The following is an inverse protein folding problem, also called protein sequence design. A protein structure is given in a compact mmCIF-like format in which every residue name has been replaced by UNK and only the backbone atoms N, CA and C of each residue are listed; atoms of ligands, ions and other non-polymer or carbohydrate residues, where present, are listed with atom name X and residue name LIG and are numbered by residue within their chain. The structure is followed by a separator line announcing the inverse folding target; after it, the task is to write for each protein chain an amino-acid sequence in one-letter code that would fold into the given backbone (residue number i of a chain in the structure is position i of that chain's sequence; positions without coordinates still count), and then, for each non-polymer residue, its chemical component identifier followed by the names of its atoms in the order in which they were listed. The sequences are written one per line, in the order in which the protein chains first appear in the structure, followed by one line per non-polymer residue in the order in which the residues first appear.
data_IF_088970920363
#
_entry.id   IF_088970920363
#
_cell.length_a   1.000
_cell.length_b   1.000
_cell.length_c   1.000
_cell.angle_alpha   90.00
_cell.angle_beta   90.00
_cell.angle_gamma   90.00
#
_symmetry.space_group_name_H-M   'P 1'
#
loop_
_entity.id
_entity.type
_entity.pdbx_description
1 polymer ?
#
# COMPACT_ATOMS: atom_id res chain seq x y z
N UNK A 1 1.59 17.60 -0.75
CA UNK A 1 2.81 17.14 -1.72
C UNK A 1 1.82 17.39 -3.59
N UNK A 2 2.85 17.50 -4.49
CA UNK A 2 2.81 16.96 -6.11
C UNK A 2 3.65 16.17 -6.09
N UNK A 3 2.72 15.02 -6.99
CA UNK A 3 4.40 14.12 -7.29
C UNK A 3 3.24 13.34 -9.10
N UNK A 4 4.39 13.61 -9.53
CA UNK A 4 4.36 12.52 -10.75
C UNK A 4 4.79 11.33 -10.26
N UNK A 5 3.58 10.54 -10.63
CA UNK A 5 3.33 9.24 -10.41
C UNK A 5 3.60 8.34 -11.17
N UNK A 6 3.63 8.60 -12.48
CA UNK A 6 3.68 7.99 -14.04
C UNK A 6 5.40 6.95 -14.21
N UNK A 7 5.82 7.64 -13.57
CA UNK A 7 7.77 7.53 -13.61
C UNK A 7 8.05 7.59 -15.19
N UNK A 8 7.19 7.88 -16.01
CA UNK A 8 7.44 8.04 -17.18
C UNK A 8 8.65 9.22 -17.93
N UNK A 9 8.68 9.56 -19.26
CA UNK A 9 8.79 11.00 -19.64
C UNK A 9 7.33 11.49 -20.59
N UNK A 10 6.28 10.72 -20.57
CA UNK A 10 5.28 11.22 -20.87
C UNK A 10 4.24 11.94 -19.57
N UNK A 11 3.56 13.28 -19.97
CA UNK A 11 2.74 14.08 -19.20
C UNK A 11 1.49 13.07 -18.91
N UNK A 12 0.93 12.09 -18.41
CA UNK A 12 0.14 11.00 -18.19
C UNK A 12 -0.96 11.95 -16.97
N UNK A 13 -0.42 12.01 -15.79
CA UNK A 13 -0.97 12.62 -14.94
C UNK A 13 -0.54 13.06 -13.75
N UNK A 14 -1.24 13.83 -12.99
CA UNK A 14 -0.37 14.79 -12.03
C UNK A 14 -1.64 14.27 -10.59
N UNK A 15 -0.68 13.72 -9.14
CA UNK A 15 -1.52 14.03 -8.22
C UNK A 15 -1.00 14.87 -7.60
N UNK A 16 -2.16 15.69 -6.78
CA UNK A 16 -1.75 16.09 -5.64
C UNK A 16 -2.36 15.74 -4.45
N UNK A 17 -1.67 15.90 -3.41
CA UNK A 17 -2.30 15.24 -2.10
C UNK A 17 -1.95 16.22 -1.24
N UNK A 18 -2.77 16.91 -0.36
CA UNK A 18 -2.78 17.43 0.77
C UNK A 18 -4.05 16.96 1.95
N UNK A 19 -2.69 17.21 2.81
CA UNK A 19 -3.60 15.97 4.34
C UNK A 19 -3.37 17.28 5.48
N UNK A 20 -4.68 17.06 5.57
CA UNK A 20 -4.86 17.42 7.58
C UNK A 20 -5.10 16.48 8.80
N UNK A 21 -3.94 16.31 9.70
CA UNK A 21 -4.17 15.01 10.17
C UNK A 21 -4.04 15.92 11.83
N UNK A 22 -5.23 15.67 12.43
CA UNK A 22 -4.79 16.07 14.04
C UNK A 22 -5.31 14.36 15.07
N UNK A 23 -4.52 14.18 15.99
CA UNK A 23 -4.38 13.30 16.52
C UNK A 23 -4.45 13.69 18.47
N UNK A 24 -5.46 12.98 18.98
CA UNK A 24 -5.49 12.73 20.54
C UNK A 24 -5.10 11.14 20.58
N UNK A 25 -4.32 11.15 21.87
CA UNK A 25 -4.15 9.70 22.19
C UNK A 25 -3.80 10.13 23.97
N UNK A 26 -4.60 9.37 24.83
CA UNK A 26 -4.15 8.96 25.96
C UNK A 26 -4.60 7.72 26.64
N UNK A 27 -3.15 7.66 27.75
CA UNK A 27 -2.74 6.17 28.45
C UNK A 27 -2.99 6.57 29.71
N UNK A 28 -3.65 5.42 30.53
CA UNK A 28 -3.93 5.63 32.10
C UNK A 28 -3.39 4.06 32.20
N UNK A 29 -1.89 4.02 33.28
CA UNK A 29 -1.35 2.64 33.58
C UNK A 29 -1.55 2.61 35.16
N UNK A 30 -2.22 1.82 35.73
CA UNK A 30 -1.78 1.51 36.91
C UNK A 30 -0.85 -0.11 37.13
N UNK A 31 0.13 0.35 38.27
CA UNK A 31 1.20 -0.96 38.14
C UNK A 31 1.18 -1.03 39.84
N UNK A 32 1.70 -2.63 40.46
CA UNK A 32 2.23 -3.12 41.06
C UNK A 32 3.32 -2.48 41.80
N UNK A 33 3.33 -1.94 43.35
CA UNK A 33 4.71 -1.47 43.73
C UNK A 33 5.85 -2.22 44.42
N UNK A 34 7.12 -1.61 44.32
CA UNK A 34 8.26 -3.10 44.75
C UNK A 34 8.48 -4.11 44.41
N UNK A 35 9.29 -5.24 44.92
CA UNK A 35 9.75 -5.83 44.05
C UNK A 35 9.29 -7.67 44.72
N UNK A 36 7.59 -7.27 44.90
CA UNK A 36 7.00 -8.64 44.78
C UNK A 36 6.79 -9.43 44.06
N UNK A 37 7.15 -11.26 43.89
CA UNK A 37 6.66 -12.02 43.59
C UNK A 37 5.83 -11.76 42.31
N UNK A 38 5.01 -11.31 42.63
CA UNK A 38 3.78 -10.92 41.42
C UNK A 38 3.84 -9.39 41.37
N UNK A 39 3.74 -9.13 39.94
CA UNK A 39 3.54 -7.86 39.30
C UNK A 39 2.87 -7.50 38.51
N UNK A 40 2.01 -6.37 38.50
CA UNK A 40 0.89 -6.52 37.36
C UNK A 40 1.50 -5.12 36.68
N UNK A 41 0.54 -4.95 35.79
CA UNK A 41 0.09 -3.44 34.85
C UNK A 41 -1.27 -3.71 34.26
N UNK A 42 -2.14 -2.71 34.59
CA UNK A 42 -3.60 -2.74 34.09
C UNK A 42 -3.62 -1.72 33.22
N UNK A 43 -4.12 -0.90 32.38
CA UNK A 43 -4.62 0.21 31.35
C UNK A 43 -5.31 0.56 30.97
N UNK A 44 -5.50 1.45 30.48
CA UNK A 44 -6.76 1.58 29.34
C UNK A 44 -6.08 2.73 28.43
N UNK A 45 -6.19 2.84 27.09
CA UNK A 45 -5.77 3.60 25.96
C UNK A 45 -6.90 3.99 25.06
N UNK A 46 -7.01 5.43 24.63
CA UNK A 46 -7.59 5.68 23.78
C UNK A 46 -7.19 6.70 22.66
N UNK A 47 -7.10 6.83 21.44
CA UNK A 47 -6.68 7.10 20.35
C UNK A 47 -7.69 7.05 19.36
N UNK A 48 -8.02 8.54 18.99
CA UNK A 48 -8.81 9.56 18.25
C UNK A 48 -8.09 10.49 17.41
N UNK A 49 -7.92 10.23 15.80
CA UNK A 49 -7.40 10.66 14.62
C UNK A 49 -8.63 11.31 13.65
N UNK A 50 -8.38 12.58 13.13
CA UNK A 50 -9.15 13.26 12.48
C UNK A 50 -8.56 13.16 11.26
N UNK A 51 -8.19 12.45 10.03
CA UNK A 51 -7.39 12.91 9.18
C UNK A 51 -8.43 13.05 7.99
N UNK A 52 -8.33 14.21 7.05
CA UNK A 52 -8.99 15.36 6.26
C UNK A 52 -7.70 14.94 4.90
N UNK A 53 -8.05 14.67 3.61
CA UNK A 53 -7.25 14.65 2.67
C UNK A 53 -8.20 15.50 1.14
N UNK A 54 -7.40 15.99 0.72
CA UNK A 54 -7.77 16.37 -0.90
C UNK A 54 -6.60 16.07 -1.64
N UNK A 55 -7.07 14.96 -2.60
CA UNK A 55 -6.05 14.57 -3.76
C UNK A 55 -6.81 14.15 -5.09
N UNK A 56 -6.62 15.54 -5.18
CA UNK A 56 -7.13 15.62 -7.00
C UNK A 56 -6.11 15.01 -7.71
N UNK A 57 -6.56 14.07 -9.13
CA UNK A 57 -5.63 13.87 -9.84
C UNK A 57 -5.98 14.40 -11.39
N UNK A 58 -4.68 14.95 -11.57
CA UNK A 58 -5.18 15.69 -13.07
C UNK A 58 -4.78 14.91 -14.23
N UNK A 59 -5.51 14.31 -15.31
CA UNK A 59 -5.19 13.25 -16.31
C UNK A 59 -4.72 15.20 -17.59
N UNK A 60 -3.43 14.59 -17.89
CA UNK A 60 -3.02 15.91 -18.77
C UNK A 60 -2.83 15.74 -20.15
N UNK A 61 -2.35 16.18 -21.28
CA UNK A 61 -2.48 15.66 -22.83
C UNK A 61 -2.01 14.10 -23.03
N UNK A 62 -0.89 13.76 -22.32
CA UNK A 62 -0.83 12.22 -22.49
C UNK A 62 -1.22 11.03 -22.52
N UNK A 63 -2.24 11.93 -21.22
CA UNK A 63 -2.74 10.87 -20.42
C UNK A 63 -4.25 10.86 -21.37
N UNK A 64 -4.48 12.15 -21.63
CA UNK A 64 -6.10 11.97 -22.84
C UNK A 64 -6.17 11.22 -23.90
N UNK A 65 -4.86 11.69 -24.41
CA UNK A 65 -4.47 10.19 -25.43
C UNK A 65 -4.69 8.79 -25.16
N UNK A 66 -4.45 8.57 -24.10
CA UNK A 66 -4.71 7.71 -23.70
C UNK A 66 -6.07 6.68 -23.51
N UNK A 67 -6.65 7.82 -23.00
CA UNK A 67 -8.49 7.59 -22.34
C UNK A 67 -8.87 7.76 -23.68
N UNK A 68 -8.62 8.42 -24.86
CA UNK A 68 -9.45 8.37 -25.99
C UNK A 68 -8.95 7.38 -26.70
N UNK A 69 -7.91 6.46 -26.81
CA UNK A 69 -7.85 5.38 -27.21
C UNK A 69 -8.24 4.38 -27.02
N UNK A 70 -8.50 3.99 -25.38
CA UNK A 70 -9.23 3.30 -24.47
C UNK A 70 -11.02 2.98 -25.18
N UNK A 71 -11.76 4.26 -25.07
CA UNK A 71 -12.88 4.62 -25.86
C UNK A 71 -12.94 4.07 -26.64
N UNK A 72 -12.29 4.91 -27.66
CA UNK A 72 -12.34 4.01 -28.97
C UNK A 72 -11.98 2.74 -29.14
N UNK A 73 -11.44 1.97 -28.25
CA UNK A 73 -11.66 0.75 -28.83
C UNK A 73 -12.79 0.32 -27.91
N UNK A 74 -13.38 0.40 -27.19
CA UNK A 74 -14.90 0.16 -27.11
C UNK A 74 -16.13 0.26 -28.42
N UNK A 75 -15.94 1.05 -29.02
CA UNK A 75 -16.94 0.92 -30.38
C UNK A 75 -16.18 0.55 -31.13
N UNK A 76 -16.95 -0.69 -31.93
CA UNK A 76 -16.17 -1.08 -33.25
C UNK A 76 -16.09 0.41 -34.72
N UNK A 77 -14.82 0.20 -35.00
CA UNK A 77 -14.23 1.34 -36.12
C UNK A 77 -14.88 1.43 -37.01
N UNK A 78 -15.64 0.55 -37.52
CA UNK A 78 -16.35 0.17 -38.69
C UNK A 78 -17.41 -0.91 -39.04
N UNK A 79 -18.51 -0.96 -38.95
CA UNK A 79 -19.24 -1.69 -39.09
C UNK A 79 -19.88 -2.02 -40.48
N UNK A 80 -19.91 -3.13 -41.66
CA UNK A 80 -20.02 -3.62 -42.75
C UNK A 80 -21.83 -4.26 -42.49
N UNK A 81 -22.76 -3.74 -43.30
CA UNK A 81 -23.85 -3.76 -43.48
C UNK A 81 -24.28 -4.31 -45.10
N UNK A 82 -24.12 -5.57 -45.27
CA UNK A 82 -24.40 -5.98 -46.68
C UNK A 82 -25.59 -5.34 -47.27
N UNK A 83 -25.69 -4.98 -48.30
CA UNK A 83 -26.87 -4.72 -49.08
C UNK A 83 -27.57 -5.71 -50.51
N UNK A 84 -28.86 -5.96 -50.41
CA UNK A 84 -29.31 -7.57 -51.02
C UNK A 84 -29.13 -6.90 -52.40
N UNK A 85 -28.17 -6.01 -52.80
CA UNK A 85 -27.88 -6.46 -53.80
C UNK A 85 -26.38 -6.72 -54.60
N UNK A 86 -25.72 -7.49 -55.38
CA UNK A 86 -24.46 -8.23 -54.98
C UNK A 86 -23.38 -7.01 -55.11
N UNK A 87 -22.18 -7.37 -54.18
CA UNK A 87 -21.57 -6.19 -54.34
C UNK A 87 -21.68 -4.59 -53.34
N UNK A 88 -22.64 -4.71 -52.89
CA UNK A 88 -23.17 -3.19 -52.71
C UNK A 88 -22.83 -3.52 -50.89
N UNK A 89 -22.55 -2.59 -50.11
CA UNK A 89 -23.06 -2.93 -48.21
C UNK A 89 -22.97 -0.95 -48.14
N UNK A 90 -23.32 -0.99 -47.05
CA UNK A 90 -23.24 0.30 -46.39
C UNK A 90 -22.01 -0.27 -44.63
N UNK A 91 -21.08 0.72 -44.85
CA UNK A 91 -20.02 0.79 -43.95
C UNK A 91 -20.79 2.00 -42.46
N UNK A 92 -20.94 1.66 -41.87
CA UNK A 92 -21.27 2.21 -40.41
C UNK A 92 -19.82 2.63 -39.74
N UNK A 93 -19.88 3.83 -39.33
CA UNK A 93 -18.66 4.34 -38.90
C UNK A 93 -18.70 5.22 -37.64
N UNK A 94 -18.47 4.91 -36.72
CA UNK A 94 -18.77 5.86 -35.39
C UNK A 94 -17.66 6.64 -34.92
N UNK A 95 -17.91 7.71 -34.37
CA UNK A 95 -17.05 8.53 -34.11
C UNK A 95 -16.81 8.57 -32.70
N UNK A 96 -16.15 8.53 -31.77
CA UNK A 96 -16.32 9.15 -29.95
C UNK A 96 -14.93 9.75 -30.07
N UNK A 97 -14.76 11.09 -29.65
CA UNK A 97 -13.32 11.48 -28.89
C UNK A 97 -13.56 12.22 -27.95
N UNK A 98 -12.95 12.49 -26.92
CA UNK A 98 -13.26 13.12 -25.73
C UNK A 98 -12.52 14.55 -26.99
N UNK A 99 -13.13 15.80 -25.87
CA UNK A 99 -13.54 17.35 -26.29
C UNK A 99 -12.29 17.89 -25.39
N UNK A 100 -11.94 17.26 -24.13
CA UNK A 100 -11.17 18.41 -23.11
C UNK A 100 -9.51 17.93 -23.14
N UNK A 101 -8.66 19.15 -23.10
CA UNK A 101 -7.67 18.73 -23.22
C UNK A 101 -7.00 18.86 -21.61
N UNK A 102 -7.34 18.00 -20.61
CA UNK A 102 -7.25 17.62 -19.30
C UNK A 102 -8.66 16.78 -18.86
N UNK A 103 -8.31 16.41 -18.16
CA UNK A 103 -9.22 15.72 -16.98
C UNK A 103 -8.79 15.92 -15.44
N UNK A 104 -10.00 16.59 -14.69
CA UNK A 104 -9.69 16.65 -13.56
C UNK A 104 -11.06 15.37 -12.59
N UNK A 105 -10.08 14.94 -11.81
CA UNK A 105 -11.09 14.04 -10.90
C UNK A 105 -10.66 14.67 -9.21
N UNK A 106 -11.95 15.23 -8.79
CA UNK A 106 -11.61 15.73 -7.34
C UNK A 106 -11.70 14.36 -6.35
N UNK A 107 -10.96 14.69 -5.61
CA UNK A 107 -11.02 13.52 -4.58
C UNK A 107 -10.83 14.55 -2.93
N UNK A 108 -12.13 14.48 -2.42
CA UNK A 108 -12.20 14.74 -0.80
C UNK A 108 -12.87 13.81 0.02
N UNK A 109 -11.83 13.36 0.97
CA UNK A 109 -11.69 12.12 1.50
C UNK A 109 -11.37 12.81 3.36
N UNK A 110 -12.20 12.13 4.36
CA UNK A 110 -12.39 12.28 5.47
C UNK A 110 -12.14 11.33 5.98
N UNK A 111 -11.38 10.79 7.10
CA UNK A 111 -11.08 9.29 7.05
C UNK A 111 -10.72 9.09 8.89
N UNK A 112 -11.74 9.72 9.94
CA UNK A 112 -11.44 9.84 11.56
C UNK A 112 -11.13 7.83 11.80
N UNK A 113 -10.30 7.68 12.69
CA UNK A 113 -10.06 6.80 13.23
C UNK A 113 -10.11 6.77 14.70
N UNK A 114 -11.25 5.94 15.54
CA UNK A 114 -11.25 5.89 17.20
C UNK A 114 -10.57 4.23 16.71
N UNK A 115 -9.94 4.43 18.59
CA UNK A 115 -9.04 2.99 19.04
C UNK A 115 -9.44 3.02 20.00
N UNK A 116 -10.23 2.02 21.26
CA UNK A 116 -9.91 1.97 22.23
C UNK A 116 -9.23 0.57 23.10
N UNK A 117 -8.69 0.99 24.01
CA UNK A 117 -7.89 -0.84 24.43
C UNK A 117 -8.00 -0.58 25.73
N UNK A 118 -8.06 -2.40 26.61
CA UNK A 118 -8.02 -2.40 27.71
C UNK A 118 -7.19 -3.81 27.95
N UNK A 119 -5.98 -3.37 28.57
CA UNK A 119 -4.88 -4.44 29.04
C UNK A 119 -4.41 -4.26 30.10
N UNK A 120 -4.08 -5.84 30.01
CA UNK A 120 -3.63 -6.55 31.40
C UNK A 120 -2.61 -7.37 31.24
N UNK A 121 -1.38 -7.21 32.02
CA UNK A 121 -0.73 -8.20 32.53
C UNK A 121 -0.03 -8.45 33.75
N UNK A 122 0.35 -9.43 33.74
CA UNK A 122 0.86 -10.29 35.35
C UNK A 122 1.92 -10.63 34.77
N UNK A 123 3.06 -10.55 35.63
CA UNK A 123 4.32 -11.17 35.53
C UNK A 123 4.75 -11.79 37.26
N UNK A 124 5.12 -13.14 37.44
CA UNK A 124 5.32 -13.87 38.30
C UNK A 124 6.85 -14.42 38.38
N UNK A 125 7.38 -13.93 39.59
CA UNK A 125 9.24 -14.07 39.54
C UNK A 125 9.10 -15.13 40.52
N UNK A 126 10.32 -15.66 40.38
CA UNK A 126 11.07 -16.52 40.70
C UNK A 126 9.79 -18.10 41.35
N UNK A 127 9.66 -18.95 40.12
CA UNK A 127 8.48 -19.42 39.69
C UNK A 127 8.96 -20.93 40.28
N UNK A 128 8.48 -21.67 40.95
CA UNK A 128 8.11 -23.08 41.75
C UNK A 128 9.63 -22.77 42.80
N UNK A 129 10.20 -21.49 43.01
CA UNK A 129 11.25 -21.26 43.75
C UNK A 129 12.50 -21.29 43.03
N UNK A 130 12.26 -21.49 41.84
CA UNK A 130 13.63 -21.19 40.97
C UNK A 130 14.01 -19.59 40.95
N UNK A 131 14.80 -18.97 41.81
CA UNK A 131 15.31 -17.85 41.75
C UNK A 131 15.91 -17.36 40.17
N UNK A 132 15.17 -16.18 39.72
CA UNK A 132 15.77 -15.41 38.15
C UNK A 132 14.50 -15.95 37.60
N UNK A 133 13.69 -17.34 37.32
CA UNK A 133 12.83 -17.57 36.77
C UNK A 133 11.79 -17.16 36.66
N UNK A 134 10.65 -16.50 35.60
CA UNK A 134 10.17 -15.82 35.59
C UNK A 134 8.63 -15.70 34.85
N UNK A 135 7.29 -15.72 34.73
CA UNK A 135 6.11 -15.97 33.72
C UNK A 135 5.60 -14.64 33.56
N UNK A 136 5.67 -14.63 32.32
CA UNK A 136 4.42 -13.09 32.23
C UNK A 136 3.25 -13.68 31.15
N UNK A 137 2.04 -13.39 31.52
CA UNK A 137 0.70 -13.62 30.84
C UNK A 137 -0.11 -12.12 30.73
N UNK A 138 -0.02 -11.91 29.40
CA UNK A 138 -0.67 -10.72 28.83
C UNK A 138 -2.20 -10.71 27.85
N UNK A 139 -2.50 -9.94 28.31
CA UNK A 139 -4.13 -9.83 27.34
C UNK A 139 -4.27 -8.53 27.15
N UNK A 140 -4.59 -8.06 25.45
CA UNK A 140 -5.09 -6.50 25.45
C UNK A 140 -6.42 -7.09 24.54
N UNK A 141 -7.11 -5.78 24.49
CA UNK A 141 -8.75 -6.24 23.73
C UNK A 141 -8.62 -4.75 23.39
N UNK A 142 -8.29 -4.94 21.52
CA UNK A 142 -8.52 -3.65 21.09
C UNK A 142 -9.73 -3.20 20.47
N UNK A 143 -10.87 -2.76 20.25
CA UNK A 143 -11.50 -1.80 19.40
C UNK A 143 -11.40 -0.90 18.58
N UNK A 144 -11.19 -1.08 17.75
CA UNK A 144 -10.72 -0.16 16.47
C UNK A 144 -12.06 0.64 15.33
N UNK A 145 -12.80 1.51 15.23
CA UNK A 145 -13.75 1.91 14.34
C UNK A 145 -12.82 2.99 13.39
N UNK A 146 -12.87 2.41 12.09
CA UNK A 146 -12.95 3.33 10.73
C UNK A 146 -14.18 3.64 10.21
N UNK A 147 -13.98 4.92 9.68
CA UNK A 147 -14.95 5.37 8.70
C UNK A 147 -14.25 6.18 7.99
N UNK A 148 -14.61 6.02 6.56
CA UNK A 148 -14.40 6.93 4.75
C UNK A 148 -15.82 8.11 5.09
N UNK A 149 -15.38 8.91 4.52
CA UNK A 149 -16.94 10.07 3.99
C UNK A 149 -16.02 10.35 2.71
N UNK A 150 -16.50 9.94 1.51
CA UNK A 150 -15.72 10.45 0.29
C UNK A 150 -16.88 11.32 -0.78
N UNK A 151 -16.25 12.41 -1.21
CA UNK A 151 -16.73 12.68 -2.32
C UNK A 151 -15.88 12.96 -3.55
N UNK A 152 -15.96 12.22 -4.50
CA UNK A 152 -15.15 12.09 -5.61
C UNK A 152 -16.13 12.47 -7.04
N UNK A 153 -15.61 12.95 -7.84
CA UNK A 153 -16.26 13.44 -8.83
C UNK A 153 -15.22 14.10 -10.44
N UNK A 154 -15.89 13.41 -11.14
CA UNK A 154 -15.31 14.08 -12.59
C UNK A 154 -16.30 13.96 -13.42
N UNK A 155 -15.97 15.45 -14.46
CA UNK A 155 -16.81 15.55 -15.59
C UNK A 155 -16.02 15.79 -17.46
N UNK A 156 -16.68 15.31 -17.92
CA UNK A 156 -15.48 14.86 -19.49
C UNK A 156 -17.02 15.22 -20.53
N UNK A 157 -16.25 16.20 -21.17
CA UNK A 157 -16.94 16.94 -22.65
C UNK A 157 -16.13 15.77 -23.55
N UNK A 158 -17.12 15.10 -24.45
CA UNK A 158 -16.58 14.67 -25.92
C UNK A 158 -17.99 14.84 -27.11
N UNK A 159 -17.42 14.38 -28.36
CA UNK A 159 -18.29 14.25 -29.39
C UNK A 159 -18.48 12.91 -29.83
N UNK A 160 -19.92 12.46 -30.34
CA UNK A 160 -20.62 11.44 -30.54
C UNK A 160 -20.79 11.58 -31.88
N UNK A 161 -20.80 10.77 -32.83
CA UNK A 161 -21.03 11.16 -34.57
C UNK A 161 -21.33 9.60 -35.27
N UNK A 162 -22.32 9.74 -35.90
CA UNK A 162 -22.11 8.09 -37.02
C UNK A 162 -21.81 8.98 -38.52
N UNK A 163 -20.99 8.54 -39.12
CA UNK A 163 -21.24 8.22 -40.93
C UNK A 163 -21.65 6.87 -41.43
N UNK A 164 -21.96 6.93 -41.89
CA UNK A 164 -22.62 6.16 -43.70
C UNK A 164 -21.62 6.08 -44.97
N UNK A 165 -21.16 4.94 -45.18
CA UNK A 165 -20.52 4.44 -46.39
C UNK A 165 -21.24 3.87 -47.52
N UNK A 166 -21.96 4.03 -48.60
CA UNK A 166 -22.26 2.99 -49.50
C UNK A 166 -21.24 2.83 -50.12
N UNK A 167 -20.70 1.76 -50.15
CA UNK A 167 -19.65 0.98 -50.81
C UNK A 167 -20.18 -0.10 -52.02
N UNK A 168 -19.42 -0.10 -52.68
CA UNK A 168 -19.58 -1.24 -54.19
C UNK A 168 -18.59 -1.80 -54.40
N UNK A 169 -17.77 -3.13 -54.39
CA UNK A 169 -16.59 -3.79 -54.63
C UNK A 169 -15.53 -3.25 -53.68
N UNK A 170 -16.07 -2.66 -52.91
CA UNK A 170 -14.77 -2.17 -51.68
C UNK A 170 -14.55 -0.31 -51.88
N UNK A 171 -14.70 0.24 -52.68
CA UNK A 171 -14.97 1.18 -53.12
C UNK A 171 -16.15 2.39 -52.35
N UNK A 172 -15.99 3.07 -51.71
CA UNK A 172 -17.01 4.24 -51.79
C UNK A 172 -17.89 5.13 -52.48
N UNK A 173 -18.84 5.43 -52.58
CA UNK A 173 -19.91 5.26 -53.73
C UNK A 173 -20.38 6.74 -53.32
N UNK A 174 -20.87 7.01 -52.12
CA UNK A 174 -21.53 7.52 -51.42
C UNK A 174 -21.28 8.36 -50.06
N UNK A 175 -20.96 8.84 -49.79
CA UNK A 175 -21.27 9.14 -48.08
C UNK A 175 -22.67 9.57 -47.54
N UNK A 176 -23.16 8.84 -46.60
CA UNK A 176 -24.55 8.98 -46.01
C UNK A 176 -24.25 9.40 -44.48
N UNK A 177 -25.01 10.96 -44.29
CA UNK A 177 -24.90 11.20 -43.13
C UNK A 177 -25.89 10.37 -42.62
N UNK A 178 -25.31 10.22 -41.22
CA UNK A 178 -26.39 9.35 -40.30
C UNK A 178 -26.57 10.11 -39.15
N UNK A 179 -25.05 10.04 -37.94
CA UNK A 179 -25.93 11.35 -37.12
C UNK A 179 -25.02 12.25 -37.26
N UNK A 180 -25.01 13.37 -37.12
CA UNK A 180 -23.73 14.95 -37.10
C UNK A 180 -23.27 14.48 -35.71
N UNK A 181 -21.66 15.32 -35.63
CA UNK A 181 -21.23 15.17 -34.23
C UNK A 181 -21.49 16.05 -33.80
N UNK A 182 -22.25 15.40 -32.39
CA UNK A 182 -23.18 16.09 -31.28
C UNK A 182 -22.58 16.29 -30.09
N UNK A 183 -22.06 17.45 -29.38
CA UNK A 183 -21.23 17.30 -28.40
C UNK A 183 -21.83 17.26 -27.14
N UNK A 184 -21.49 16.59 -25.87
CA UNK A 184 -22.03 15.79 -25.15
C UNK A 184 -21.25 16.17 -23.55
N UNK A 185 -21.88 16.30 -22.60
CA UNK A 185 -21.19 16.08 -21.21
C UNK A 185 -21.47 15.02 -20.34
N UNK A 186 -20.75 13.72 -19.77
CA UNK A 186 -20.53 12.90 -19.30
C UNK A 186 -20.39 13.57 -17.75
N UNK A 187 -21.22 13.48 -16.34
CA UNK A 187 -20.22 13.61 -15.00
C UNK A 187 -20.04 12.09 -14.42
N UNK A 188 -19.44 11.45 -13.62
CA UNK A 188 -19.51 10.66 -12.93
C UNK A 188 -19.16 11.03 -11.28
N UNK A 189 -19.70 10.54 -10.28
CA UNK A 189 -19.58 10.98 -8.93
C UNK A 189 -19.69 9.68 -7.71
N UNK A 190 -18.85 9.71 -7.14
CA UNK A 190 -19.07 9.08 -5.93
C UNK A 190 -19.19 10.03 -4.71
N UNK A 191 -20.20 10.19 -4.29
CA UNK A 191 -20.63 10.51 -2.59
C UNK A 191 -21.20 9.49 -1.84
N UNK A 192 -20.74 9.85 -0.52
CA UNK A 192 -20.92 8.68 0.58
C UNK A 192 -20.23 8.67 1.97
N UNK A 193 -20.63 7.68 2.76
CA UNK A 193 -19.76 6.99 3.65
C UNK A 193 -19.82 5.71 3.76
N UNK A 194 -18.20 4.94 4.47
CA UNK A 194 -18.14 3.57 4.70
C UNK A 194 -17.69 4.03 6.04
N UNK A 195 -18.61 2.26 6.90
CA UNK A 195 -17.85 2.82 8.30
C UNK A 195 -17.36 0.95 8.58
N UNK A 196 -16.15 0.78 9.19
CA UNK A 196 -15.91 -0.61 9.62
C UNK A 196 -15.64 -0.28 11.04
N UNK A 197 -15.78 -1.55 11.95
CA UNK A 197 -15.09 -2.04 13.50
C UNK A 197 -14.67 -2.91 13.24
N UNK A 198 -13.89 -3.19 14.43
CA UNK A 198 -12.92 -4.47 14.39
C UNK A 198 -12.73 -4.56 15.62
N UNK A 199 -12.91 -5.83 16.67
CA UNK A 199 -12.69 -6.26 17.80
C UNK A 199 -11.30 -6.93 17.61
N UNK A 200 -10.01 -6.86 17.95
CA UNK A 200 -9.02 -7.80 17.98
C UNK A 200 -8.81 -8.15 19.86
N UNK A 201 -8.65 -9.63 19.89
CA UNK A 201 -7.40 -10.00 20.70
C UNK A 201 -6.35 -10.25 20.94
N UNK A 202 -5.38 -9.91 22.02
CA UNK A 202 -3.80 -9.91 21.79
C UNK A 202 -3.19 -10.26 22.72
N UNK A 203 -2.87 -11.87 23.23
CA UNK A 203 -2.68 -12.55 24.01
C UNK A 203 -1.25 -12.23 24.06
N UNK A 204 -0.61 -12.37 25.08
CA UNK A 204 1.19 -12.32 25.05
C UNK A 204 1.34 -13.28 26.85
N UNK A 205 2.43 -14.35 26.18
CA UNK A 205 3.04 -15.17 26.76
C UNK A 205 4.43 -15.27 26.48
N UNK A 206 4.97 -14.74 27.96
CA UNK A 206 6.67 -14.95 28.10
C UNK A 206 7.40 -15.67 29.45
N UNK A 207 8.20 -16.45 28.93
CA UNK A 207 9.05 -17.45 29.97
C UNK A 207 10.27 -16.46 29.94
N UNK A 208 11.22 -16.22 31.31
CA UNK A 208 12.02 -15.75 30.97
C UNK A 208 12.82 -15.87 32.49
N UNK A 209 14.64 -16.36 32.15
CA UNK A 209 15.52 -16.81 33.18
C UNK A 209 16.38 -15.64 33.11
N UNK A 210 16.71 -14.97 34.24
CA UNK A 210 17.85 -14.23 34.67
C UNK A 210 18.94 -14.77 35.25
N UNK A 211 20.25 -14.64 34.12
CA UNK A 211 21.29 -14.95 35.45
C UNK A 211 21.89 -14.24 36.46
N UNK A 212 22.60 -15.03 37.44
CA UNK A 212 23.09 -14.23 38.58
C UNK A 212 24.40 -13.01 37.92
N UNK A 213 24.16 -12.54 38.77
CA UNK A 213 25.37 -11.41 38.84
C UNK A 213 25.30 -10.60 37.79
N UNK A 214 23.94 -9.89 36.88
CA UNK A 214 23.71 -9.38 35.95
C UNK A 214 24.17 -9.49 34.54
N UNK A 215 24.26 -10.70 34.37
CA UNK A 215 25.17 -11.58 33.01
C UNK A 215 24.01 -11.55 31.88
N UNK A 216 23.09 -11.18 32.20
CA UNK A 216 21.98 -11.28 31.15
C UNK A 216 20.50 -12.14 31.81
N UNK A 217 19.90 -12.76 30.55
CA UNK A 217 18.61 -13.34 30.68
C UNK A 217 18.65 -14.43 29.23
N UNK A 218 18.17 -14.86 29.64
CA UNK A 218 17.37 -16.00 28.27
C UNK A 218 15.93 -15.70 28.27
N UNK A 219 15.15 -15.95 27.50
CA UNK A 219 13.60 -15.66 27.29
C UNK A 219 13.46 -16.40 26.04
N UNK A 220 11.62 -17.34 25.70
CA UNK A 220 10.78 -17.44 25.19
C UNK A 220 9.53 -16.50 25.20
N UNK A 221 8.49 -16.15 24.15
CA UNK A 221 7.62 -15.40 24.12
C UNK A 221 7.06 -15.60 23.14
N UNK A 222 5.68 -15.68 23.41
CA UNK A 222 4.85 -15.91 22.32
C UNK A 222 3.69 -14.88 22.36
N UNK A 223 3.49 -14.14 21.51
CA UNK A 223 2.51 -13.37 21.35
C UNK A 223 1.49 -13.01 20.10
N UNK A 224 0.58 -12.42 20.21
CA UNK A 224 -0.33 -11.98 18.77
C UNK A 224 -0.19 -10.22 18.82
N UNK A 225 0.13 -9.92 17.88
CA UNK A 225 -0.07 -8.45 17.42
C UNK A 225 -1.41 -8.37 15.89
N UNK A 226 -1.71 -7.35 15.67
CA UNK A 226 -2.39 -6.81 14.77
C UNK A 226 -1.79 -5.06 14.05
N UNK A 227 -2.14 -5.44 12.30
CA UNK A 227 -1.99 -3.79 11.93
C UNK A 227 -3.37 -3.40 11.69
N UNK A 228 -3.95 -2.12 11.78
CA UNK A 228 -5.50 -1.71 11.66
C UNK A 228 -5.22 -2.12 9.91
N UNK A 229 -6.90 -2.67 9.68
CA UNK A 229 -7.43 -2.19 8.05
C UNK A 229 -7.23 -0.87 7.28
N UNK A 230 -7.94 -0.39 6.48
CA UNK A 230 -8.34 1.13 6.23
C UNK A 230 -8.60 1.06 4.56
N UNK A 231 -8.68 1.95 4.04
CA UNK A 231 -9.45 2.39 2.88
C UNK A 231 -8.23 2.54 1.81
N UNK A 232 -8.16 2.62 0.88
CA UNK A 232 -7.41 2.54 -0.54
C UNK A 232 -7.97 4.08 -1.20
N UNK A 233 -7.94 5.13 -0.56
CA UNK A 233 -8.69 6.51 -1.37
C UNK A 233 -8.40 6.38 -2.96
N UNK A 234 -6.89 6.29 -3.09
CA UNK A 234 -6.40 6.16 -4.59
C UNK A 234 -7.58 5.08 -5.25
N UNK A 235 -7.77 4.70 -5.27
CA UNK A 235 -8.79 3.67 -5.96
C UNK A 235 -10.03 4.69 -6.44
N UNK A 236 -10.11 5.55 -5.67
CA UNK A 236 -11.43 6.45 -6.35
C UNK A 236 -11.18 6.69 -8.27
N UNK A 237 -9.73 7.13 -7.99
CA UNK A 237 -9.72 7.23 -10.14
C UNK A 237 -10.12 6.37 -10.18
N UNK A 238 -9.74 5.11 -10.39
CA UNK A 238 -9.63 4.00 -11.06
C UNK A 238 -11.51 3.70 -11.05
N UNK A 239 -11.94 4.05 -10.07
CA UNK A 239 -13.88 3.66 -10.02
C UNK A 239 -14.30 4.90 -10.72
N UNK A 240 -13.80 6.18 -10.87
CA UNK A 240 -14.65 7.18 -11.88
C UNK A 240 -14.16 6.88 -13.32
N UNK A 241 -13.14 6.48 -13.45
CA UNK A 241 -12.56 6.00 -14.65
C UNK A 241 -13.84 4.80 -15.01
N UNK A 242 -14.09 4.13 -14.26
CA UNK A 242 -14.83 3.25 -14.92
C UNK A 242 -16.02 3.04 -14.97
N UNK A 243 -16.55 4.76 -14.10
CA UNK A 243 -17.87 4.87 -14.20
C UNK A 243 -18.38 6.01 -15.24
N UNK A 244 -17.05 6.96 -15.25
CA UNK A 244 -16.87 7.35 -16.66
C UNK A 244 -17.48 6.63 -18.07
N UNK A 245 -16.82 6.10 -17.88
CA UNK A 245 -16.62 5.12 -19.52
C UNK A 245 -18.43 4.49 -19.50
N UNK A 246 -18.51 3.92 -18.10
CA UNK A 246 -20.36 3.45 -18.26
C UNK A 246 -21.43 4.40 -18.40
N UNK A 247 -21.13 5.22 -17.95
CA UNK A 247 -22.34 6.66 -18.21
C UNK A 247 -21.66 7.20 -19.12
N UNK A 248 -20.88 7.30 -20.14
CA UNK A 248 -20.74 7.98 -21.33
C UNK A 248 -21.13 7.21 -22.36
N UNK A 249 -21.08 5.68 -22.40
CA UNK A 249 -21.13 4.37 -22.95
C UNK A 249 -23.07 4.76 -23.18
N UNK A 250 -23.45 4.73 -21.85
CA UNK A 250 -25.07 4.83 -21.63
C UNK A 250 -25.77 6.15 -22.44
N UNK A 251 -25.11 6.97 -21.77
CA UNK A 251 -25.36 8.38 -22.94
C UNK A 251 -25.02 8.55 -24.42
N UNK A 252 -24.02 7.67 -24.78
CA UNK A 252 -23.74 7.62 -26.35
C UNK A 252 -24.86 6.66 -26.60
N UNK A 253 -25.38 5.51 -26.40
CA UNK A 253 -26.38 4.28 -27.00
C UNK A 253 -27.71 5.17 -26.96
N UNK A 254 -28.21 5.96 -25.86
CA UNK A 254 -29.27 6.39 -25.74
C UNK A 254 -29.51 7.77 -27.22
N UNK A 255 -28.59 8.61 -27.37
CA UNK A 255 -28.33 9.78 -27.98
C UNK A 255 -28.54 8.99 -30.01
N UNK A 256 -27.20 8.41 -30.08
CA UNK A 256 -27.70 7.11 -30.84
C UNK A 256 -29.01 6.84 -31.46
N UNK A 257 -29.68 6.29 -30.47
CA UNK A 257 -30.92 5.80 -30.46
C UNK A 257 -32.25 6.76 -30.94
N UNK A 258 -31.88 8.06 -30.27
CA UNK A 258 -32.52 9.05 -30.65
C UNK A 258 -32.78 9.72 -31.63
N UNK A 259 -31.14 9.64 -32.14
CA UNK A 259 -30.65 10.40 -33.94
C UNK A 259 -31.47 9.04 -35.08
N UNK A 260 -31.52 8.37 -34.38
CA UNK A 260 -32.39 7.05 -35.50
C UNK A 260 -33.33 6.59 -35.42
N UNK A 261 -34.39 7.09 -34.58
CA UNK A 261 -35.93 7.05 -34.30
C UNK A 261 -36.10 7.99 -35.34
N UNK A 262 -35.91 9.50 -35.58
CA UNK A 262 -36.54 9.98 -36.51
C UNK A 262 -35.89 10.22 -38.08
N UNK A 263 -35.26 8.96 -38.51
CA UNK A 263 -34.42 8.96 -39.38
C UNK A 263 -34.84 8.04 -40.04
N UNK A 264 -34.66 7.94 -41.92
CA UNK A 264 -34.95 6.58 -42.68
C UNK A 264 -33.62 5.58 -42.24
N UNK A 265 -32.96 5.77 -41.28
CA UNK A 265 -32.26 5.21 -40.76
C UNK A 265 -32.78 4.18 -39.57
N UNK A 266 -34.27 3.62 -39.25
CA UNK A 266 -34.57 3.43 -38.41
C UNK A 266 -34.72 1.86 -38.66
N UNK A 267 -34.61 1.37 -39.36
CA UNK A 267 -34.44 -0.36 -39.58
C UNK A 267 -33.21 -0.68 -39.85
N UNK A 268 -32.24 -0.18 -39.08
CA UNK A 268 -31.00 -0.54 -38.71
C UNK A 268 -30.93 0.28 -36.62
N UNK A 269 -32.00 0.45 -36.20
CA UNK A 269 -32.12 0.63 -34.77
C UNK A 269 -31.52 -0.54 -34.01
N UNK A 270 -32.01 -2.02 -34.44
CA UNK A 270 -31.76 -2.92 -33.71
C UNK A 270 -30.01 -3.62 -33.93
N UNK A 271 -29.69 -2.99 -35.48
CA UNK A 271 -28.46 -3.58 -35.31
C UNK A 271 -27.12 -2.46 -34.72
N UNK A 272 -27.86 -0.82 -34.73
CA UNK A 272 -27.36 -0.54 -34.05
C UNK A 272 -26.92 -0.73 -32.48
N UNK A 273 -28.15 -1.00 -32.18
CA UNK A 273 -28.16 -1.31 -30.03
C UNK A 273 -27.44 -2.65 -30.13
N UNK A 274 -26.83 -3.46 -31.56
CA UNK A 274 -26.74 -5.09 -30.79
C UNK A 274 -24.78 -4.63 -31.09
N UNK A 275 -24.64 -3.23 -31.53
CA UNK A 275 -23.36 -2.63 -31.72
C UNK A 275 -22.83 -2.15 -30.42
N UNK A 276 -23.63 -1.13 -29.78
CA UNK A 276 -23.30 -0.54 -28.30
C UNK A 276 -23.19 -1.80 -27.37
N UNK A 277 -22.57 -2.35 -27.29
CA UNK A 277 -22.88 -3.14 -25.65
C UNK A 277 -23.48 -2.84 -24.50
N UNK A 278 -24.15 -3.16 -23.72
CA UNK A 278 -24.86 -2.38 -22.45
C UNK A 278 -23.80 -2.41 -21.28
N UNK A 279 -23.49 -0.82 -21.50
CA UNK A 279 -22.68 -0.60 -20.37
C UNK A 279 -22.89 -1.00 -18.79
N UNK A 280 -21.96 -1.36 -18.30
CA UNK A 280 -21.76 -2.24 -17.51
C UNK A 280 -22.07 -1.57 -15.99
N UNK A 281 -22.34 -2.16 -14.75
CA UNK A 281 -22.47 -1.97 -13.40
C UNK A 281 -21.34 -0.80 -13.07
N UNK A 282 -21.59 0.67 -12.41
CA UNK A 282 -20.52 1.06 -11.91
C UNK A 282 -20.06 -0.07 -10.37
N UNK A 283 -19.03 0.24 -10.30
CA UNK A 283 -18.20 -0.57 -9.35
C UNK A 283 -18.62 -0.07 -7.79
N UNK A 284 -18.57 -0.59 -6.62
CA UNK A 284 -19.01 -0.52 -5.67
C UNK A 284 -17.91 0.04 -4.50
N UNK A 285 -18.18 1.25 -4.10
CA UNK A 285 -17.37 2.27 -3.59
C UNK A 285 -16.11 1.13 -1.92
N UNK A 286 -16.98 0.54 -1.76
CA UNK A 286 -16.72 -0.55 -0.52
C UNK A 286 -15.73 -1.46 -1.20
N UNK A 287 -16.24 -2.32 -1.71
CA UNK A 287 -15.51 -3.66 -2.34
C UNK A 287 -14.02 -3.50 -2.64
N UNK A 288 -14.33 -1.69 -3.78
CA UNK A 288 -12.92 -1.92 -4.21
C UNK A 288 -11.89 -0.93 -3.07
N UNK A 289 -12.14 -0.21 -1.96
CA UNK A 289 -11.35 0.31 -1.77
C UNK A 289 -10.65 -0.27 0.04
N UNK A 290 -11.82 -0.68 0.16
CA UNK A 290 -11.69 -1.51 1.82
C UNK A 290 -11.08 -2.96 1.88
N UNK A 291 -9.51 -2.50 2.55
CA UNK A 291 -8.59 -3.67 3.45
C UNK A 291 -8.42 -3.81 5.00
N UNK A 292 -8.43 -5.29 5.02
CA UNK A 292 -8.84 -5.69 6.48
C UNK A 292 -7.62 -5.38 7.09
N UNK A 293 -7.93 -5.39 8.71
CA UNK A 293 -6.53 -5.77 9.80
C UNK A 293 -6.00 -7.49 9.12
N UNK A 294 -4.36 -7.04 9.40
CA UNK A 294 -3.30 -7.92 9.19
C UNK A 294 -3.44 -8.36 10.46
N UNK A 295 -3.20 -9.80 10.83
CA UNK A 295 -2.58 -10.12 11.86
C UNK A 295 -1.64 -11.42 12.08
N UNK A 296 -0.72 -11.06 13.09
CA UNK A 296 0.82 -11.99 13.05
C UNK A 296 0.53 -12.45 14.60
N UNK A 297 1.05 -14.22 14.62
CA UNK A 297 1.68 -14.50 15.88
C UNK A 297 2.86 -14.32 15.94
N UNK A 298 3.29 -14.13 16.72
CA UNK A 298 5.06 -14.31 16.77
C UNK A 298 5.50 -14.92 18.02
N UNK A 299 6.58 -15.78 17.67
CA UNK A 299 6.79 -16.94 18.62
C UNK A 299 8.54 -16.75 18.37
N UNK A 300 9.25 -16.26 19.64
CA UNK A 300 10.51 -15.97 19.45
C UNK A 300 11.38 -16.48 21.00
N UNK A 301 12.88 -16.66 20.94
CA UNK A 301 13.29 -17.07 21.90
C UNK A 301 14.81 -16.35 21.70
N UNK A 302 15.41 -15.95 22.61
CA UNK A 302 16.47 -14.92 22.39
C UNK A 302 17.05 -15.00 23.98
N UNK A 303 18.24 -13.88 23.98
CA UNK A 303 19.04 -14.03 24.99
C UNK A 303 19.84 -12.27 25.04
N UNK A 304 20.00 -11.89 26.38
CA UNK A 304 20.70 -10.72 26.52
C UNK A 304 21.78 -10.89 27.24
N UNK A 305 22.68 -10.47 26.89
CA UNK A 305 24.24 -11.34 27.54
C UNK A 305 24.89 -9.74 28.02
N UNK A 306 25.49 -9.93 28.92
CA UNK A 306 26.32 -9.05 29.55
C UNK A 306 27.84 -10.02 29.69
N UNK A 307 28.52 -9.65 28.86
CA UNK A 307 29.94 -10.47 29.20
C UNK A 307 30.92 -9.71 29.27
N UNK A 308 32.00 -9.96 29.76
CA UNK A 308 33.63 -9.76 29.89
C UNK A 308 33.42 -8.39 31.04
N UNK A 309 32.63 -8.31 32.14
CA UNK A 309 32.27 -7.07 32.96
C UNK A 309 31.82 -5.87 32.05
N UNK A 310 30.60 -6.16 31.20
CA UNK A 310 30.24 -5.22 30.84
C UNK A 310 30.79 -4.24 29.46
N UNK A 311 32.16 -4.85 29.09
CA UNK A 311 32.36 -4.47 28.13
C UNK A 311 32.21 -5.32 26.70
N UNK A 312 31.47 -6.39 26.89
CA UNK A 312 30.35 -6.74 25.37
C UNK A 312 29.12 -7.03 25.74
N UNK A 313 28.30 -6.31 25.17
CA UNK A 313 26.93 -6.50 25.03
C UNK A 313 26.38 -7.24 24.14
N UNK A 314 25.91 -8.36 24.18
CA UNK A 314 25.22 -9.60 22.71
C UNK A 314 23.45 -9.77 23.03
N UNK A 315 22.65 -9.51 21.95
CA UNK A 315 21.28 -9.61 21.78
C UNK A 315 21.44 -10.72 21.12
N UNK A 316 20.60 -11.62 20.65
CA UNK A 316 20.41 -12.55 19.77
C UNK A 316 18.98 -13.61 20.46
N UNK A 317 18.72 -13.33 19.11
CA UNK A 317 16.58 -13.74 18.73
C UNK A 317 16.94 -14.28 17.53
N UNK A 318 15.91 -15.69 17.88
CA UNK A 318 14.92 -16.65 16.61
C UNK A 318 13.74 -16.48 16.62
N UNK A 319 13.15 -16.24 15.56
CA UNK A 319 11.45 -15.79 15.33
C UNK A 319 11.38 -16.54 14.36
N UNK A 320 9.71 -16.97 15.03
CA UNK A 320 8.57 -17.35 13.75
C UNK A 320 7.43 -15.89 13.94
N UNK A 321 7.84 -15.95 12.75
CA UNK A 321 5.91 -15.15 12.25
C UNK A 321 5.06 -15.85 11.14
N UNK A 322 3.63 -15.96 11.73
CA UNK A 322 2.60 -16.50 11.13
C UNK A 322 1.93 -15.12 10.81
N UNK A 323 1.80 -14.93 9.82
CA UNK A 323 0.88 -13.64 9.28
C UNK A 323 -0.65 -14.41 8.67
N UNK A 324 -1.55 -13.34 9.15
CA UNK A 324 -3.19 -13.77 8.20
C UNK A 324 -3.48 -12.67 7.63
N UNK A 325 -4.38 -12.36 6.37
CA UNK A 325 -4.73 -10.97 5.76
C UNK A 325 -3.87 -10.47 5.72
N UNK A 326 -2.02 -10.61 5.48
CA UNK A 326 -0.99 -9.83 5.41
C UNK A 326 -1.42 -8.60 4.36
N UNK A 327 -1.08 -7.52 4.79
CA UNK A 327 -1.49 -6.15 3.47
C UNK A 327 0.30 -6.07 2.64
N UNK A 328 0.10 -6.31 1.77
CA UNK A 328 0.81 -5.89 1.03
C UNK A 328 0.63 -4.49 -0.13
N UNK A 329 1.26 -3.76 -0.83
CA UNK A 329 1.25 -2.65 -1.46
C UNK A 329 1.48 -3.13 -2.73
N UNK A 330 0.80 -3.33 -4.03
CA UNK A 330 0.71 -3.67 -5.15
C UNK A 330 0.14 -2.06 -6.21
N UNK A 331 0.57 -2.78 -7.25
CA UNK A 331 0.23 -1.67 -8.32
C UNK A 331 -1.00 -1.71 -8.56
N UNK A 332 -2.21 -0.17 -8.85
CA UNK A 332 -3.50 -1.06 -8.62
C UNK A 332 -3.94 -1.31 -10.02
N UNK A 333 -4.90 -2.23 -10.21
CA UNK A 333 -5.58 -3.22 -11.15
C UNK A 333 -5.59 -2.78 -12.34
N UNK A 334 -6.44 -2.64 -13.20
CA UNK A 334 -6.47 -2.25 -15.14
C UNK A 334 -6.01 -1.46 -15.09
N UNK A 335 -5.52 -0.13 -14.58
CA UNK A 335 -5.28 0.69 -14.95
C UNK A 335 -3.09 1.39 -14.85
N UNK A 336 -3.05 -0.19 -13.89
CA UNK A 336 -1.64 0.43 -13.82
C UNK A 336 -1.20 1.51 -12.91
N UNK A 337 -1.93 2.67 -12.85
CA UNK A 337 -1.38 3.57 -11.84
C UNK A 337 -1.56 3.70 -10.75
N UNK A 338 -1.18 4.22 -9.58
CA UNK A 338 -1.01 4.09 -8.83
C UNK A 338 -0.90 2.83 -7.92
N UNK A 339 -0.82 2.77 -6.33
CA UNK A 339 -0.58 1.75 -5.05
C UNK A 339 -1.61 1.57 -5.19
N UNK A 340 -2.09 0.39 -4.34
CA UNK A 340 -3.02 -0.22 -3.71
C UNK A 340 -2.36 -0.91 -2.29
N UNK A 341 -3.31 -1.17 -1.33
CA UNK A 341 -3.18 -2.24 -0.62
C UNK A 341 -3.92 -3.38 -0.30
N UNK A 342 -3.10 -4.51 -0.40
CA UNK A 342 -4.34 -5.35 -0.89
C UNK A 342 -4.40 -6.26 0.84
N UNK A 343 -5.05 -7.53 0.73
CA UNK A 343 -4.57 -8.49 2.00
C UNK A 343 -3.95 -9.99 0.96
N UNK A 344 -3.32 -10.47 0.97
CA UNK A 344 -2.50 -11.32 0.57
C UNK A 344 -2.67 -12.05 2.06
N UNK A 345 -3.53 -13.53 1.56
CA UNK A 345 -3.85 -14.42 2.80
C UNK A 345 -3.18 -15.00 3.57
N UNK A 346 -1.97 -15.96 3.36
CA UNK A 346 -1.26 -16.25 4.57
C UNK A 346 0.41 -15.82 4.08
N UNK A 347 1.54 -15.59 5.14
CA UNK A 347 2.89 -15.27 5.19
C UNK A 347 3.56 -15.82 6.26
N UNK A 348 4.51 -16.19 6.13
CA UNK A 348 5.16 -17.23 7.40
C UNK A 348 6.62 -16.20 7.01
N UNK A 349 7.46 -15.66 8.23
CA UNK A 349 8.90 -15.25 8.18
C UNK A 349 9.30 -16.01 9.07
N UNK A 350 10.54 -16.68 8.75
CA UNK A 350 11.51 -17.10 9.84
C UNK A 350 12.99 -16.53 10.05
N UNK A 351 13.39 -16.04 10.64
CA UNK A 351 15.13 -15.47 11.24
C UNK A 351 15.62 -15.21 12.33
N UNK A 352 16.76 -14.51 12.01
CA UNK A 352 17.46 -14.50 13.17
C UNK A 352 18.24 -13.26 13.15
N UNK A 353 18.12 -13.05 14.89
CA UNK A 353 19.25 -11.31 14.88
C UNK A 353 20.16 -11.01 15.72
N UNK A 354 21.13 -10.80 15.47
CA UNK A 354 22.10 -10.69 16.33
C UNK A 354 22.65 -9.05 16.26
N UNK A 355 22.81 -8.90 17.88
CA UNK A 355 23.35 -7.21 18.10
C UNK A 355 24.65 -7.32 19.00
N UNK A 356 25.63 -6.74 18.77
CA UNK A 356 26.95 -6.75 19.42
C UNK A 356 27.12 -5.36 20.02
N UNK A 357 27.66 -5.14 20.85
CA UNK A 357 27.97 -3.47 21.44
C UNK A 357 29.37 -3.75 22.22
N UNK A 358 30.40 -4.04 22.00
CA UNK A 358 31.98 -3.58 22.69
C UNK A 358 32.90 -2.68 22.72
N UNK A 359 33.11 -2.56 24.12
CA UNK A 359 33.96 -1.41 24.52
C UNK A 359 35.85 -2.15 23.94
N UNK A 360 36.16 -2.53 23.45
CA UNK A 360 37.42 -2.97 22.95
C UNK A 360 38.12 -2.51 23.75
N UNK A 361 38.29 -1.31 23.66
CA UNK A 361 39.36 -0.22 24.31
C UNK A 361 39.02 0.69 25.44
N UNK A 362 39.63 1.84 25.85
CA UNK A 362 38.58 2.96 26.90
C UNK A 362 38.23 3.75 25.84
N UNK A 363 38.87 3.39 24.56
CA UNK A 363 38.86 4.80 23.64
C UNK A 363 38.12 3.87 22.28
N UNK A 364 38.01 3.03 22.15
CA UNK A 364 37.71 2.09 20.63
C UNK A 364 36.40 1.30 21.26
N UNK A 365 34.99 2.02 20.68
CA UNK A 365 33.29 0.90 20.56
C UNK A 365 33.26 0.48 19.50
N UNK A 366 32.82 -0.66 19.58
CA UNK A 366 32.36 -1.09 17.96
C UNK A 366 30.93 -1.82 18.41
N UNK A 367 30.05 -1.29 17.36
CA UNK A 367 28.37 -2.01 17.28
C UNK A 367 28.35 -2.56 16.30
N UNK A 368 27.68 -3.43 16.05
CA UNK A 368 27.51 -4.38 14.76
C UNK A 368 26.18 -4.96 15.14
N UNK A 369 25.31 -5.15 14.19
CA UNK A 369 23.88 -6.13 14.11
C UNK A 369 23.76 -6.56 12.51
N UNK A 370 23.18 -8.19 12.59
CA UNK A 370 23.08 -8.61 11.28
C UNK A 370 21.73 -8.86 11.74
N UNK A 371 20.55 -8.76 10.32
CA UNK A 371 19.46 -9.80 10.44
C UNK A 371 19.34 -10.47 9.35
N UNK A 372 19.02 -11.38 9.33
CA UNK A 372 18.56 -12.49 8.50
C UNK A 372 17.10 -12.87 9.02
N UNK A 373 16.46 -12.78 7.25
CA UNK A 373 15.07 -12.55 7.34
C UNK A 373 14.42 -13.53 6.20
N UNK A 374 13.85 -14.73 6.18
CA UNK A 374 13.05 -15.44 5.13
C UNK A 374 11.72 -15.67 5.06
N UNK A 375 11.49 -14.58 4.50
CA UNK A 375 9.60 -14.41 4.24
C UNK A 375 8.90 -14.90 3.00
N UNK A 376 8.00 -15.42 3.03
CA UNK A 376 7.39 -16.13 2.02
C UNK A 376 5.75 -16.23 2.40
N UNK A 377 5.44 -16.29 1.01
CA UNK A 377 3.78 -16.76 0.69
C UNK A 377 3.59 -17.74 1.31
N UNK A 378 2.37 -18.11 1.58
CA UNK A 378 1.94 -19.88 2.11
C UNK A 378 0.42 -19.88 1.64
N UNK A 379 -0.34 -18.70 1.14
CA UNK A 379 -2.02 -18.74 1.05
C UNK A 379 -2.07 -17.38 0.28
N UNK A 380 -1.64 -17.22 -0.91
CA UNK A 380 -1.69 -16.05 -1.71
C UNK A 380 -2.12 -16.16 -3.31
N UNK A 381 -3.25 -16.26 -3.54
CA UNK A 381 -4.04 -16.46 -4.94
C UNK A 381 -4.45 -15.24 -5.50
N UNK A 382 -4.15 -14.89 -6.23
CA UNK A 382 -4.91 -13.79 -6.85
C UNK A 382 -5.51 -13.61 -8.46
N UNK A 383 -6.20 -12.65 -8.67
CA UNK A 383 -6.16 -12.90 -10.42
C UNK A 383 -5.46 -11.89 -11.12
N UNK A 384 -5.08 -12.12 -12.02
CA UNK A 384 -4.21 -11.29 -12.82
C UNK A 384 -4.53 -11.23 -14.54
N UNK A 385 -4.21 -10.36 -15.32
CA UNK A 385 -4.48 -9.79 -16.37
C UNK A 385 -3.11 -10.16 -16.92
N UNK A 386 -3.08 -11.96 -17.92
CA UNK A 386 -2.11 -12.02 -18.27
C UNK A 386 -2.66 -12.50 -20.29
N UNK A 387 -1.72 -11.08 -20.98
CA UNK A 387 -2.29 -11.60 -22.46
C UNK A 387 -3.89 -11.03 -22.69
N UNK A 388 -4.03 -9.98 -21.73
CA UNK A 388 -5.44 -9.90 -21.91
C UNK A 388 -6.76 -10.29 -21.00
N UNK A 389 -6.50 -11.76 -20.91
CA UNK A 389 -7.25 -12.42 -20.35
C UNK A 389 -7.08 -12.86 -18.43
N UNK A 390 -8.26 -12.60 -18.05
CA UNK A 390 -8.24 -12.95 -16.36
C UNK A 390 -7.78 -14.44 -16.21
N UNK A 391 -6.28 -14.59 -14.99
CA UNK A 391 -6.21 -15.68 -15.25
C UNK A 391 -5.54 -15.50 -13.58
N UNK A 392 -6.39 -16.84 -12.49
CA UNK A 392 -5.55 -16.96 -11.11
C UNK A 392 -4.29 -17.34 -11.30
N UNK A 393 -3.37 -16.45 -10.34
CA UNK A 393 -1.70 -17.33 -10.38
C UNK A 393 -1.69 -17.28 -8.78
N UNK A 394 -0.83 -18.15 -8.69
CA UNK A 394 -0.28 -18.55 -7.22
C UNK A 394 0.87 -17.99 -7.26
N UNK A 395 0.63 -17.28 -6.09
CA UNK A 395 2.36 -16.62 -5.65
C UNK A 395 2.99 -17.13 -4.04
N UNK A 396 2.34 -18.46 -4.18
CA UNK A 396 2.55 -19.45 -2.89
C UNK A 396 4.78 -19.98 -2.96
N UNK A 397 5.35 -19.60 -1.92
CA UNK A 397 6.47 -19.82 -1.91
C UNK A 397 7.38 -18.33 -2.45
N UNK A 398 6.44 -17.94 -3.03
CA UNK A 398 7.63 -16.51 -3.14
C UNK A 398 8.00 -15.98 -2.22
N UNK A 399 9.03 -14.91 -2.30
CA UNK A 399 9.24 -13.92 -1.04
C UNK A 399 8.21 -12.88 -1.08
N UNK A 400 8.01 -12.30 -0.08
CA UNK A 400 7.59 -11.03 0.26
C UNK A 400 8.12 -9.57 -0.54
N UNK A 401 7.39 -9.09 -1.06
CA UNK A 401 8.40 -7.84 -1.66
C UNK A 401 8.72 -6.86 -0.50
N UNK A 402 9.42 -6.27 -0.39
CA UNK A 402 10.25 -5.46 0.54
C UNK A 402 10.87 -5.57 1.86
N UNK A 403 10.78 -6.95 1.54
CA UNK A 403 11.54 -7.95 2.98
C UNK A 403 13.11 -7.94 2.15
N UNK A 404 14.06 -7.49 2.83
CA UNK A 404 15.50 -7.54 2.51
C UNK A 404 15.69 -9.11 3.30
N UNK A 405 16.36 -9.93 2.41
CA UNK A 405 16.86 -11.42 3.05
C UNK A 405 17.73 -11.25 4.62
N UNK A 406 18.96 -10.07 4.37
CA UNK A 406 19.85 -9.75 5.23
C UNK A 406 19.84 -8.51 5.32
N UNK A 407 20.05 -8.09 6.51
CA UNK A 407 20.44 -6.68 7.12
C UNK A 407 21.72 -6.80 7.80
N UNK A 408 23.24 -5.90 8.00
CA UNK A 408 23.93 -5.31 8.24
C UNK A 408 24.51 -4.41 8.27
N UNK A 409 24.37 -3.98 9.78
CA UNK A 409 25.35 -2.48 10.63
C UNK A 409 26.66 -2.80 11.45
N UNK A 410 27.68 -1.89 10.94
CA UNK A 410 28.67 -1.98 11.47
C UNK A 410 29.38 -0.73 11.69
N UNK A 411 29.52 -0.14 13.09
CA UNK A 411 29.76 1.16 13.90
C UNK A 411 31.15 1.18 14.34
N UNK A 412 32.22 2.20 13.86
CA UNK A 412 33.12 1.87 14.75
C UNK A 412 32.79 3.22 15.78
N UNK A 413 33.35 3.82 16.66
CA UNK A 413 33.98 5.14 16.87
C UNK A 413 34.87 4.68 17.90
N UNK A 414 36.12 5.78 17.72
CA UNK A 414 37.83 5.84 18.08
C UNK A 414 37.49 7.52 18.70
N UNK A 415 38.22 7.20 20.16
CA UNK A 415 38.42 8.60 20.59
C UNK A 415 40.18 8.93 20.93
N UNK A 416 40.84 9.61 20.26
CA UNK A 416 41.81 10.26 20.49
C UNK A 416 42.08 11.69 21.61
N UNK A 417 42.13 11.24 22.85
CA UNK A 417 42.42 12.35 23.49
C UNK A 417 43.85 13.20 23.81
N UNK A 418 43.93 14.25 23.75
CA UNK A 418 44.73 14.89 23.64
C UNK A 418 44.91 15.57 24.80
N UNK A 419 46.15 15.68 25.23
CA UNK A 419 46.66 16.06 27.06
C UNK A 419 46.13 17.26 27.48
N UNK A 420 46.14 17.25 29.12
CA UNK A 420 45.98 18.18 29.68
C UNK A 420 46.10 19.55 28.99
N UNK A 421 46.04 20.82 29.00
CA UNK A 421 46.59 22.30 28.83
C UNK A 421 46.58 22.56 27.18
N UNK A 422 46.42 21.81 26.11
CA UNK A 422 45.87 22.33 24.99
C UNK A 422 44.28 22.34 24.57
N UNK A 423 43.83 23.70 23.84
CA UNK A 423 42.44 24.14 23.78
C UNK A 423 41.85 22.93 23.12
N UNK A 424 42.25 21.98 22.76
CA UNK A 424 41.48 20.80 22.00
C UNK A 424 41.80 19.39 23.26
N UNK A 425 40.32 18.89 23.61
CA UNK A 425 40.65 18.00 24.84
C UNK A 425 40.12 16.53 24.07
N UNK A 426 39.54 16.66 22.95
CA UNK A 426 39.72 15.25 22.08
C UNK A 426 39.19 15.46 20.59
N UNK A 427 39.58 14.35 19.99
CA UNK A 427 38.92 14.32 18.51
C UNK A 427 38.22 13.31 18.90
N UNK A 428 36.39 12.56 18.01
CA UNK A 428 36.12 11.73 17.79
C UNK A 428 36.06 11.33 16.87
N UNK A 429 36.37 9.69 16.34
CA UNK A 429 35.97 9.53 15.14
C UNK A 429 34.51 8.35 14.62
N UNK A 430 34.21 8.47 13.89
CA UNK A 430 32.89 7.64 13.77
C UNK A 430 32.96 6.97 12.52
N UNK A 431 32.92 6.11 12.40
CA UNK A 431 32.32 5.31 11.05
C UNK A 431 31.11 4.30 10.55
N UNK A 432 30.87 4.06 9.68
CA UNK A 432 29.96 3.42 9.98
C UNK A 432 29.21 3.11 8.60
N UNK A 433 28.97 1.59 8.64
CA UNK A 433 28.81 0.88 6.90
C UNK A 433 27.12 0.26 7.45
N UNK A 434 25.90 0.31 6.19
CA UNK A 434 25.00 -0.44 6.60
C UNK A 434 24.77 -1.15 5.21
N UNK A 435 24.39 -1.93 5.46
CA UNK A 435 24.07 -3.25 3.97
C UNK A 435 22.55 -3.60 4.31
N UNK A 436 22.02 -4.24 3.09
CA UNK A 436 20.83 -4.46 2.97
C UNK A 436 20.99 -5.82 1.46
N UNK A 437 20.24 -6.82 1.76
CA UNK A 437 20.71 -7.92 1.14
C UNK A 437 19.43 -7.84 -0.06
N UNK A 438 19.20 -9.23 -0.74
CA UNK A 438 18.50 -8.69 -1.93
C UNK A 438 17.48 -8.52 -1.54
N UNK A 439 15.96 -7.36 -1.84
CA UNK A 439 15.02 -7.57 -2.10
C UNK A 439 14.20 -7.24 -2.98
N UNK A 440 13.25 -8.18 -3.33
CA UNK A 440 12.26 -8.20 -4.35
C UNK A 440 10.97 -7.06 -4.22
N UNK A 441 10.49 -6.29 -5.68
CA UNK A 441 9.62 -5.39 -5.51
C UNK A 441 8.47 -5.69 -6.19
N UNK A 442 8.32 -7.06 -6.38
CA UNK A 442 6.36 -7.37 -7.02
C UNK A 442 6.91 -8.82 -6.26
N UNK A 443 5.40 -8.91 -6.39
CA UNK A 443 4.98 -10.67 -5.81
C UNK A 443 5.65 -11.85 -6.29
N UNK A 444 5.61 -11.52 -8.27
CA UNK A 444 6.33 -12.16 -8.98
C UNK A 444 7.65 -12.62 -8.84
N UNK A 445 7.97 -11.82 -7.71
CA UNK A 445 9.49 -12.05 -7.76
C UNK A 445 11.07 -11.70 -8.94
N UNK A 446 10.33 -11.22 -9.67
CA UNK A 446 10.87 -11.06 -11.23
C UNK A 446 11.66 -10.03 -11.00
N UNK A 447 11.18 -9.01 -10.06
CA UNK A 447 12.15 -7.76 -10.11
C UNK A 447 12.86 -7.68 -8.85
N UNK A 448 14.24 -7.76 -8.94
CA UNK A 448 14.98 -7.32 -7.18
C UNK A 448 15.65 -6.85 -7.50
N UNK A 449 15.99 -6.30 -6.28
CA UNK A 449 17.55 -5.22 -5.94
C UNK A 449 18.51 -6.63 -5.38
N UNK A 450 19.81 -6.35 -5.75
CA UNK A 450 21.01 -7.26 -5.48
C UNK A 450 21.22 -6.61 -4.37
N UNK A 451 22.56 -6.68 -3.38
CA UNK A 451 22.96 -6.54 -1.64
C UNK A 451 23.48 -4.98 -2.39
N UNK A 452 22.91 -4.23 -1.21
CA UNK A 452 23.78 -2.87 -1.54
C UNK A 452 24.03 -2.25 -0.47
N UNK A 453 25.27 -1.38 -0.04
CA UNK A 453 25.53 -0.79 1.31
C UNK A 453 25.93 0.48 1.00
N UNK A 454 25.95 1.14 2.29
CA UNK A 454 26.37 2.87 2.55
C UNK A 454 27.08 2.89 3.43
N UNK A 455 28.45 3.74 3.32
CA UNK A 455 29.23 3.92 4.59
C UNK A 455 29.21 5.56 4.55
N UNK A 456 29.40 5.62 5.73
CA UNK A 456 29.30 6.93 6.50
C UNK A 456 30.27 7.16 6.92
N UNK A 457 30.82 8.40 7.38
CA UNK A 457 31.93 9.33 8.33
C UNK A 457 31.64 10.30 9.58
N UNK A 458 32.12 10.46 10.44
CA UNK A 458 32.18 11.37 10.86
C UNK A 458 33.12 12.22 11.74
N UNK A 459 33.35 13.13 12.20
CA UNK A 459 34.71 13.73 12.63
C UNK A 459 34.03 14.55 13.50
N UNK A 460 34.35 14.84 15.05
CA UNK A 460 34.19 15.42 15.98
C UNK A 460 35.32 15.84 16.58
N UNK A 461 35.48 17.32 17.11
CA UNK A 461 36.15 17.69 18.46
C UNK A 461 35.42 18.44 19.46
N UNK A 462 36.02 18.55 20.55
CA UNK A 462 35.49 19.09 21.49
C UNK A 462 36.47 19.75 22.27
N UNK A 463 36.42 20.97 22.21
CA UNK A 463 37.50 22.28 23.07
C UNK A 463 37.28 22.00 24.42
N UNK A 464 38.30 22.49 25.34
CA UNK A 464 38.38 22.81 26.71
C UNK A 464 37.23 24.11 26.94
N UNK A 465 36.20 24.42 27.38
CA UNK A 465 35.46 25.12 27.94
C UNK A 465 36.46 26.16 28.61
N UNK A 466 36.13 27.41 28.46
CA UNK A 466 37.04 28.19 29.13
C UNK A 466 36.11 28.49 30.56
N UNK A 467 37.04 28.23 31.88
CA UNK A 467 36.64 28.42 33.13
C UNK A 467 36.62 29.60 33.67
#
# INVERSE_FOLDING_TARGET
MFIDQDFTAKDIYTLEQKQRIHTLSEEIVMKSKGSSRWQWATGVFGFYQWLKTDAPVTFREDGMGMLGQMLGSVIPSKIEVPMPMPGMGINILPSLRPSNSNLLINGNFDTPLLNGALFHQSTFRDLFGLTGLSFTAGLRLDYEKMKMTYDSGTAMDYTVGIKGEMVRGGQVIKEIPMMPETALTVQSRYHGSIDKDYLQLLPKFALQYDFKNNRGNVYATVSKGYRSGGYNIQMFSDLLQSSLKNDMMRQTKEEILKAVEGSPSASYKDLISEMFPDAGENPDARSATEYKPEQTWNYEIGTHLNLFNNRLRTDAALFWLETRDQQISRFAGASGLGRETVNAGKSRSLGAELSLAAAITADFTLNTSYGYTYATFKDYVTNARVNGQLQEISYNGNYVPFVPKHTLTVGGQYIFRINPGYWLERIQLNAGYTGAGRVYWTEENTVSQSFYGTLNGRISSRKVADR
#
